data_IF_199443781369
#
_entry.id   IF_199443781369
#
_cell.length_a   1.000
_cell.length_b   1.000
_cell.length_c   1.000
_cell.angle_alpha   90.00
_cell.angle_beta   90.00
_cell.angle_gamma   90.00
#
_symmetry.space_group_name_H-M   'P 1'
#
loop_
_entity.id
_entity.type
_entity.pdbx_description
1 polymer ?
#
# COMPACT_ATOMS: atom_id res chain seq x y z
N UNK A 1 -36.51 -5.24 -47.77
CA UNK A 1 -37.04 -4.63 -46.81
C UNK A 1 -35.99 -4.15 -45.93
N UNK A 2 -36.03 -3.03 -45.82
CA UNK A 2 -34.68 -2.06 -45.62
C UNK A 2 -35.23 -2.53 -43.66
N UNK A 3 -34.19 -2.50 -42.70
CA UNK A 3 -34.54 -2.27 -41.19
C UNK A 3 -32.82 -2.63 -40.65
N UNK A 4 -32.24 -1.95 -41.36
CA UNK A 4 -30.41 -1.97 -41.13
C UNK A 4 -29.43 -1.04 -40.95
N UNK A 5 -30.39 0.18 -40.36
CA UNK A 5 -29.70 1.78 -40.27
C UNK A 5 -29.72 2.32 -38.82
N UNK A 6 -30.63 2.47 -37.82
CA UNK A 6 -30.82 2.83 -37.01
C UNK A 6 -30.26 2.75 -35.63
N UNK A 7 -29.52 1.77 -35.86
CA UNK A 7 -28.84 1.27 -34.49
C UNK A 7 -27.22 1.95 -34.32
N UNK A 8 -26.73 2.44 -35.53
CA UNK A 8 -25.40 3.66 -35.21
C UNK A 8 -25.53 4.73 -34.75
N UNK A 9 -26.78 5.51 -34.91
CA UNK A 9 -26.86 7.15 -34.32
C UNK A 9 -27.16 6.97 -32.72
N UNK A 10 -27.53 5.49 -32.17
CA UNK A 10 -27.92 5.84 -30.61
C UNK A 10 -26.84 5.56 -29.54
N UNK A 11 -25.61 5.73 -30.43
CA UNK A 11 -24.16 5.58 -29.45
C UNK A 11 -23.38 6.66 -29.52
N UNK A 12 -23.58 7.70 -30.32
CA UNK A 12 -22.41 9.10 -30.38
C UNK A 12 -22.69 10.06 -29.57
N UNK A 13 -23.85 9.62 -28.60
CA UNK A 13 -24.23 10.72 -27.21
C UNK A 13 -23.39 10.42 -25.71
N UNK A 14 -22.92 9.24 -25.98
CA UNK A 14 -22.16 8.97 -25.07
C UNK A 14 -21.06 9.56 -24.33
N UNK A 15 -21.00 10.82 -24.04
CA UNK A 15 -19.33 11.17 -23.55
C UNK A 15 -19.51 10.70 -21.87
N UNK A 16 -17.97 10.04 -22.19
CA UNK A 16 -17.35 9.47 -20.84
C UNK A 16 -17.68 10.38 -20.01
N UNK A 17 -18.12 10.40 -18.71
CA UNK A 17 -18.05 11.81 -17.56
C UNK A 17 -16.76 11.99 -17.19
N UNK A 18 -16.24 13.02 -17.97
CA UNK A 18 -14.88 13.14 -17.14
C UNK A 18 -14.81 13.35 -15.77
N UNK A 19 -13.68 12.67 -15.35
CA UNK A 19 -13.82 12.69 -13.80
C UNK A 19 -13.62 14.09 -13.33
N UNK A 20 -14.49 14.82 -12.10
CA UNK A 20 -14.41 16.20 -12.16
C UNK A 20 -12.67 16.56 -12.14
N UNK A 21 -12.53 17.28 -12.66
CA UNK A 21 -11.31 18.47 -12.25
C UNK A 21 -11.57 19.10 -11.05
N UNK A 22 -10.86 18.56 -10.27
CA UNK A 22 -10.63 19.67 -8.54
C UNK A 22 -9.91 21.03 -8.65
N UNK A 23 -10.65 21.70 -10.18
CA UNK A 23 -9.72 22.99 -9.87
C UNK A 23 -10.04 24.21 -9.03
N UNK A 24 -9.19 24.26 -8.20
CA UNK A 24 -8.96 25.28 -7.11
C UNK A 24 -9.65 26.69 -7.78
N UNK A 25 -10.91 27.23 -7.41
CA UNK A 25 -10.76 28.77 -8.24
C UNK A 25 -9.67 29.50 -8.16
N UNK A 26 -9.99 30.32 -9.32
CA UNK A 26 -8.50 31.26 -9.73
C UNK A 26 -8.65 32.67 -8.92
N UNK A 27 -10.17 32.32 -8.39
CA UNK A 27 -10.78 34.16 -7.67
C UNK A 27 -9.51 34.16 -6.15
N UNK A 28 -9.75 33.00 -5.99
CA UNK A 28 -8.77 32.99 -4.14
C UNK A 28 -7.85 33.99 -4.30
N UNK A 29 -7.04 34.42 -2.98
CA UNK A 29 -5.66 35.28 -2.20
C UNK A 29 -4.86 34.27 -2.75
N UNK A 30 -3.89 34.38 -3.18
CA UNK A 30 -2.73 33.89 -3.51
C UNK A 30 -2.49 32.91 -1.94
N UNK A 31 -2.50 33.22 -0.78
CA UNK A 31 -1.77 32.59 0.55
C UNK A 31 -3.34 31.26 0.53
N UNK A 32 -4.65 32.21 0.48
CA UNK A 32 -5.84 30.70 0.02
C UNK A 32 -5.26 29.23 -0.88
N UNK A 33 -4.98 30.06 -2.24
CA UNK A 33 -4.49 28.95 -3.09
C UNK A 33 -3.50 28.45 -2.47
N UNK A 34 -2.27 28.20 -2.20
CA UNK A 34 -1.48 27.83 -1.69
C UNK A 34 -1.89 26.64 -0.49
N UNK A 35 -2.51 26.96 0.78
CA UNK A 35 -3.57 26.27 1.40
C UNK A 35 -3.83 25.51 0.95
N UNK A 36 -4.98 25.83 -0.06
CA UNK A 36 -6.02 25.01 -0.67
C UNK A 36 -5.13 23.69 -1.69
N UNK A 37 -3.98 24.43 -2.52
CA UNK A 37 -3.51 23.14 -2.84
C UNK A 37 -2.55 22.05 -2.36
N UNK A 38 -2.19 22.75 -0.70
CA UNK A 38 -1.34 21.92 0.08
C UNK A 38 -2.61 20.94 0.69
N UNK A 39 -3.79 21.14 1.43
CA UNK A 39 -4.79 20.12 1.45
C UNK A 39 -5.16 19.24 0.27
N UNK A 40 -5.62 19.49 -0.55
CA UNK A 40 -5.93 18.69 -1.50
C UNK A 40 -4.21 17.85 -1.80
N UNK A 41 -3.45 18.09 -1.92
CA UNK A 41 -2.03 17.07 -1.78
C UNK A 41 -1.94 16.29 -0.23
N UNK A 42 -2.48 17.14 0.47
CA UNK A 42 -2.40 16.02 2.06
C UNK A 42 -3.17 15.30 1.36
N UNK A 43 -5.10 15.55 1.59
CA UNK A 43 -5.86 14.21 1.27
C UNK A 43 -5.50 13.01 0.19
N UNK A 44 -4.64 13.59 -0.72
CA UNK A 44 -4.10 12.30 -2.00
C UNK A 44 -3.10 11.68 -1.09
N UNK A 45 -2.52 12.61 0.09
CA UNK A 45 -1.68 11.35 0.26
C UNK A 45 -1.78 10.58 1.37
N UNK A 46 -2.57 11.30 2.29
CA UNK A 46 -3.31 10.34 3.41
C UNK A 46 -4.65 8.99 2.68
N UNK A 47 -4.89 9.40 1.74
CA UNK A 47 -5.54 8.24 0.72
C UNK A 47 -4.31 7.22 0.47
N UNK A 48 -3.24 7.66 -0.07
CA UNK A 48 -2.21 6.59 -0.91
C UNK A 48 -1.82 5.96 0.40
N UNK A 49 -1.28 6.63 1.10
CA UNK A 49 -0.72 5.56 2.98
C UNK A 49 -2.02 4.70 3.42
N UNK A 50 -3.22 5.18 3.35
CA UNK A 50 -4.58 3.99 4.18
C UNK A 50 -4.06 3.16 2.49
N UNK A 51 -4.65 3.04 1.70
CA UNK A 51 -4.57 2.29 0.68
C UNK A 51 -3.05 1.28 0.80
N UNK A 52 -2.06 2.19 0.89
CA UNK A 52 -1.05 1.01 0.73
C UNK A 52 -1.23 0.05 2.35
N UNK A 53 -1.76 0.99 3.57
CA UNK A 53 -1.34 0.15 4.43
C UNK A 53 -2.42 -1.20 4.79
N UNK A 54 -3.49 -0.62 4.29
CA UNK A 54 -4.48 -1.85 4.57
C UNK A 54 -3.78 -2.90 2.98
N UNK A 55 -4.19 -2.55 2.14
CA UNK A 55 -3.38 -3.32 1.12
C UNK A 55 -2.25 -4.11 1.53
N UNK A 56 -1.30 -3.67 2.60
CA UNK A 56 0.17 -4.44 2.86
C UNK A 56 -0.31 -5.26 3.90
N UNK A 57 -1.48 -4.76 5.21
CA UNK A 57 -1.63 -5.48 6.52
C UNK A 57 -2.37 -6.80 6.18
N UNK A 58 -3.31 -7.07 5.19
CA UNK A 58 -3.91 -7.84 4.91
C UNK A 58 -5.05 -7.56 5.94
N UNK A 59 -5.44 -6.45 6.20
CA UNK A 59 -6.40 -6.15 7.61
C UNK A 59 -7.73 -5.83 6.76
N UNK A 60 -9.00 -6.30 7.11
CA UNK A 60 -10.21 -5.45 7.11
C UNK A 60 -10.42 -4.31 7.51
N UNK A 61 -11.27 -3.19 6.89
CA UNK A 61 -11.66 -2.02 7.81
C UNK A 61 -12.35 -2.41 9.16
N UNK A 62 -12.92 -3.32 9.54
CA UNK A 62 -13.58 -3.77 10.68
C UNK A 62 -12.09 -4.11 11.64
N UNK A 63 -11.38 -4.75 11.24
CA UNK A 63 -10.17 -5.13 11.96
C UNK A 63 -8.98 -4.09 12.34
N UNK A 64 -9.00 -3.53 11.39
CA UNK A 64 -8.18 -2.02 12.01
C UNK A 64 -8.92 -0.91 12.65
N UNK A 65 -10.27 -0.93 12.13
CA UNK A 65 -10.70 -0.25 13.47
C UNK A 65 -11.20 -0.84 14.74
N UNK A 66 -11.15 -1.97 15.07
CA UNK A 66 -11.23 -2.97 16.18
C UNK A 66 -9.67 -2.49 16.63
N UNK A 67 -8.67 -2.71 16.49
CA UNK A 67 -7.24 -2.22 16.71
C UNK A 67 -7.37 -0.55 17.61
N UNK A 68 -7.54 0.19 16.03
CA UNK A 68 -7.97 1.81 16.85
C UNK A 68 -8.56 2.05 17.74
N UNK A 69 -9.47 1.33 18.26
CA UNK A 69 -10.83 1.32 18.87
C UNK A 69 -10.47 0.98 20.50
N UNK A 70 -9.52 -0.37 20.23
CA UNK A 70 -8.74 -0.81 21.42
C UNK A 70 -7.51 0.17 22.37
N UNK A 71 -6.40 1.00 21.28
CA UNK A 71 -5.63 1.61 21.28
C UNK A 71 -6.51 2.83 21.88
N UNK A 72 -7.18 3.24 21.75
CA UNK A 72 -8.32 4.59 22.09
C UNK A 72 -8.83 3.90 22.85
N UNK A 73 -9.05 2.67 24.01
CA UNK A 73 -9.82 2.56 25.43
C UNK A 73 -10.84 2.68 24.35
N UNK A 74 -11.75 3.01 23.77
CA UNK A 74 -13.60 3.27 23.84
C UNK A 74 -14.05 2.70 22.27
N UNK A 75 -15.09 2.69 21.89
CA UNK A 75 -15.50 1.78 20.21
C UNK A 75 -16.13 2.90 19.92
N UNK A 76 -16.17 2.69 18.50
CA UNK A 76 -16.49 3.67 17.93
C UNK A 76 -15.61 5.21 17.33
N UNK A 77 -14.59 4.60 17.25
CA UNK A 77 -13.53 5.61 16.84
C UNK A 77 -13.04 5.91 15.33
N UNK A 78 -13.01 4.55 15.20
CA UNK A 78 -13.29 4.47 13.57
C UNK A 78 -13.80 3.42 12.66
N UNK A 79 -14.52 3.89 11.99
CA UNK A 79 -16.08 2.95 11.61
C UNK A 79 -15.27 2.22 10.15
N UNK A 80 -15.49 1.39 9.96
CA UNK A 80 -15.29 0.78 8.09
C UNK A 80 -15.61 1.69 6.89
N UNK A 81 -16.86 1.92 7.30
CA UNK A 81 -17.90 3.57 6.45
C UNK A 81 -16.38 4.79 6.23
N UNK A 82 -16.35 5.24 7.71
CA UNK A 82 -14.94 6.73 7.74
C UNK A 82 -13.60 6.17 7.17
N UNK A 83 -13.09 4.87 7.37
CA UNK A 83 -11.78 4.24 6.69
C UNK A 83 -12.28 4.25 5.29
N UNK A 84 -13.34 3.81 4.40
CA UNK A 84 -13.93 3.41 3.32
C UNK A 84 -13.61 5.18 2.70
N UNK A 85 -14.03 6.17 3.44
CA UNK A 85 -14.46 7.21 2.78
C UNK A 85 -12.68 8.00 3.00
N UNK A 86 -12.43 8.14 3.98
CA UNK A 86 -10.27 8.53 3.83
C UNK A 86 -9.91 7.62 2.97
N UNK A 87 -10.20 6.39 2.44
CA UNK A 87 -8.96 6.00 1.49
C UNK A 87 -9.60 6.21 0.43
N UNK A 88 -10.66 6.72 -0.27
CA UNK A 88 -11.11 7.22 -1.44
C UNK A 88 -10.68 8.45 -1.64
N UNK A 89 -10.41 9.04 -0.30
CA UNK A 89 -9.77 10.82 -0.22
C UNK A 89 -11.14 11.50 -0.59
N UNK A 90 -12.87 10.66 -0.07
CA UNK A 90 -13.94 11.65 -0.18
C UNK A 90 -13.75 12.74 0.83
N UNK A 91 -13.19 12.53 1.98
CA UNK A 91 -12.89 12.94 3.17
C UNK A 91 -12.25 14.39 3.18
N UNK A 92 -13.14 15.73 2.79
CA UNK A 92 -12.24 16.86 2.57
C UNK A 92 -11.33 17.52 4.00
N UNK A 93 -11.83 16.94 5.03
CA UNK A 93 -11.60 17.39 6.26
C UNK A 93 -11.31 16.38 7.31
N UNK A 94 -10.43 15.33 7.38
CA UNK A 94 -10.49 14.19 8.48
C UNK A 94 -11.00 14.58 9.69
N UNK A 95 -11.69 14.67 10.83
CA UNK A 95 -11.85 14.87 12.02
C UNK A 95 -10.50 14.64 12.91
N UNK A 96 -10.08 15.16 13.69
CA UNK A 96 -8.71 14.98 14.68
C UNK A 96 -8.76 13.66 15.21
N UNK A 97 -10.10 13.27 15.55
CA UNK A 97 -10.55 11.96 15.94
C UNK A 97 -10.02 10.61 15.19
N UNK A 98 -10.86 10.66 14.22
CA UNK A 98 -10.34 9.61 13.39
C UNK A 98 -8.21 9.75 12.79
N UNK A 99 -7.81 11.02 12.93
CA UNK A 99 -6.45 10.87 12.80
C UNK A 99 -5.60 10.26 14.08
N UNK A 100 -6.52 10.86 14.68
CA UNK A 100 -5.70 9.92 16.44
C UNK A 100 -6.16 8.90 16.39
N UNK A 101 -7.37 8.28 15.79
CA UNK A 101 -7.14 6.29 15.82
C UNK A 101 -6.81 5.81 15.08
N UNK A 102 -5.83 6.56 14.16
CA UNK A 102 -4.90 5.92 13.13
C UNK A 102 -3.76 5.86 13.85
N UNK A 103 -3.28 6.87 13.93
CA UNK A 103 -1.81 6.86 14.92
C UNK A 103 -1.82 6.17 16.20
N UNK A 104 -3.04 5.84 17.46
CA UNK A 104 -3.44 4.68 18.25
C UNK A 104 -3.17 3.76 17.72
N UNK A 105 -4.10 2.97 16.39
CA UNK A 105 -3.98 1.93 15.75
C UNK A 105 -2.12 1.29 15.20
N UNK A 106 -1.64 2.52 14.79
CA UNK A 106 -0.21 2.50 14.22
C UNK A 106 0.49 2.10 15.47
N UNK A 107 0.64 2.59 16.10
CA UNK A 107 1.33 2.75 17.78
C UNK A 107 1.20 1.54 18.27
N UNK A 108 0.09 1.16 18.12
CA UNK A 108 -0.31 -0.09 19.30
C UNK A 108 0.28 -1.44 18.06
N UNK A 109 0.07 -1.62 17.07
CA UNK A 109 0.79 -2.89 16.25
C UNK A 109 2.52 -2.78 16.14
N UNK A 110 2.82 -1.58 16.42
CA UNK A 110 4.15 -1.32 16.81
C UNK A 110 5.13 -1.79 17.99
N UNK A 111 3.93 -1.26 19.05
CA UNK A 111 4.12 -2.01 19.96
C UNK A 111 4.03 -3.42 20.97
N UNK A 112 3.22 -3.30 20.10
CA UNK A 112 2.71 -4.97 20.01
C UNK A 112 4.07 -5.63 19.31
N UNK A 113 4.38 -5.56 18.14
CA UNK A 113 5.81 -6.29 17.70
C UNK A 113 7.09 -6.17 17.81
N UNK A 114 7.71 -4.71 18.56
CA UNK A 114 8.58 -4.32 19.02
C UNK A 114 9.04 -4.88 20.49
N UNK A 115 7.82 -4.41 20.91
CA UNK A 115 8.43 -4.71 22.78
C UNK A 115 7.23 -5.75 23.28
N UNK A 116 6.79 -6.51 22.53
CA UNK A 116 5.96 -7.20 22.90
C UNK A 116 4.45 -7.51 23.33
N UNK A 117 3.92 -8.49 23.34
CA UNK A 117 2.55 -8.74 23.89
C UNK A 117 2.21 -8.12 25.21
N UNK A 118 3.14 -8.20 26.29
CA UNK A 118 2.69 -7.83 27.47
C UNK A 118 2.97 -6.76 28.00
N UNK A 119 3.58 -5.89 27.00
CA UNK A 119 3.78 -4.73 27.39
C UNK A 119 3.28 -3.57 26.89
N UNK A 120 2.10 -4.16 25.41
CA UNK A 120 0.94 -3.40 24.73
C UNK A 120 0.16 -3.77 25.91
N UNK A 121 -0.24 -4.78 26.22
CA UNK A 121 -1.34 -5.02 27.08
C UNK A 121 -0.80 -4.41 28.80
N UNK A 122 -0.03 -4.12 29.53
CA UNK A 122 -0.21 -3.32 30.22
C UNK A 122 -0.62 -1.65 30.07
N UNK A 123 -0.58 -1.18 28.56
CA UNK A 123 -0.36 -0.04 28.02
C UNK A 123 -1.68 0.09 27.86
N UNK A 124 -2.38 -0.60 26.84
CA UNK A 124 -4.17 -0.73 26.23
C UNK A 124 -5.17 -1.64 26.94
N UNK A 125 -4.78 -2.43 27.82
CA UNK A 125 -5.29 -3.59 28.51
C UNK A 125 -5.38 -4.47 27.54
N UNK A 126 -6.58 -5.43 27.86
CA UNK A 126 -6.70 -6.84 26.91
C UNK A 126 -7.71 -6.45 26.09
N UNK A 127 -6.96 -6.71 24.70
CA UNK A 127 -7.64 -6.68 23.19
C UNK A 127 -8.80 -7.41 23.33
N UNK A 128 -8.97 -8.48 23.60
CA UNK A 128 -10.04 -9.97 23.91
C UNK A 128 -11.60 -8.73 24.14
N UNK A 129 -11.30 -7.90 24.80
CA UNK A 129 -12.73 -7.13 24.65
C UNK A 129 -13.36 -5.91 23.44
N UNK A 130 -12.22 -6.18 23.07
CA UNK A 130 -12.09 -5.77 21.36
C UNK A 130 -12.35 -6.95 20.27
N UNK A 131 -12.50 -8.41 20.53
CA UNK A 131 -12.51 -8.90 19.34
C UNK A 131 -11.30 -9.50 18.56
N UNK A 132 -9.73 -8.24 19.61
CA UNK A 132 -8.49 -8.67 18.53
C UNK A 132 -7.92 -9.91 18.92
N UNK A 133 -7.70 -10.40 17.38
CA UNK A 133 -6.75 -11.81 17.31
C UNK A 133 -5.36 -11.51 17.17
N UNK A 134 -4.44 -11.99 18.42
CA UNK A 134 -2.90 -11.92 18.28
C UNK A 134 -2.42 -12.11 16.82
N UNK A 135 -2.83 -12.43 15.99
CA UNK A 135 -2.75 -12.80 14.55
C UNK A 135 -2.58 -11.85 13.91
N UNK A 136 -3.85 -10.95 14.15
CA UNK A 136 -3.83 -9.38 13.43
C UNK A 136 -2.51 -8.20 13.75
N UNK A 137 -2.02 -8.55 15.07
CA UNK A 137 -0.89 -7.91 15.48
C UNK A 137 -0.15 -8.15 14.96
N UNK A 138 0.47 -9.44 15.16
CA UNK A 138 1.67 -10.13 14.73
C UNK A 138 1.78 -10.18 13.03
N UNK A 139 0.56 -10.27 11.94
CA UNK A 139 0.47 -10.07 10.86
C UNK A 139 0.67 -8.90 10.61
N UNK A 140 0.06 -7.56 10.86
CA UNK A 140 -0.11 -6.41 10.81
C UNK A 140 1.49 -5.48 10.34
N UNK A 141 1.49 -5.06 9.66
CA UNK A 141 2.35 -3.86 9.83
C UNK A 141 2.30 -2.55 10.26
N UNK A 142 3.08 -1.52 10.40
CA UNK A 142 3.27 -0.05 11.10
C UNK A 142 3.67 0.63 9.77
N UNK A 143 3.61 1.75 10.20
CA UNK A 143 3.78 2.64 9.29
C UNK A 143 4.91 3.29 10.00
N UNK A 144 6.12 3.41 9.63
CA UNK A 144 7.20 4.07 10.20
C UNK A 144 7.28 5.60 9.78
N UNK A 145 7.87 6.30 10.39
CA UNK A 145 8.14 8.12 10.51
C UNK A 145 9.57 7.69 9.11
N UNK A 146 9.33 8.92 8.74
CA UNK A 146 10.29 8.57 7.19
C UNK A 146 11.63 8.77 7.22
N UNK A 147 12.01 9.63 8.75
CA UNK A 147 13.03 10.03 9.17
C UNK A 147 13.79 9.19 10.17
N UNK A 148 12.99 8.75 11.22
CA UNK A 148 12.91 8.02 12.32
C UNK A 148 12.37 6.43 12.08
N UNK A 149 12.76 5.54 11.22
CA UNK A 149 12.12 4.41 11.23
C UNK A 149 11.98 3.42 11.86
N UNK A 150 12.52 3.49 13.35
CA UNK A 150 12.03 2.71 14.19
C UNK A 150 10.91 3.49 15.15
N UNK A 151 10.66 4.73 14.67
CA UNK A 151 9.19 4.98 15.09
C UNK A 151 8.00 5.16 14.48
N UNK A 152 7.04 4.50 15.01
CA UNK A 152 5.38 4.84 14.45
C UNK A 152 5.02 5.96 13.97
N UNK A 153 4.26 5.95 12.90
CA UNK A 153 3.65 7.58 12.78
C UNK A 153 2.80 7.58 13.84
N UNK A 154 3.04 8.75 14.59
CA UNK A 154 1.71 9.04 15.88
C UNK A 154 0.87 10.07 15.12
N UNK A 155 -0.15 10.47 16.09
CA UNK A 155 -1.51 11.49 15.54
C UNK A 155 -0.51 12.64 14.79
N UNK A 156 0.16 13.30 15.62
CA UNK A 156 1.02 14.68 14.96
C UNK A 156 1.04 14.01 13.23
N UNK A 157 1.78 12.86 13.08
CA UNK A 157 1.93 12.76 11.96
C UNK A 157 1.31 12.51 10.59
N UNK A 158 -0.12 11.94 10.78
CA UNK A 158 -1.11 11.76 10.60
C UNK A 158 -1.90 13.08 9.90
N UNK A 159 -1.59 14.10 10.82
CA UNK A 159 -2.31 14.92 11.23
C UNK A 159 -1.19 16.03 10.07
N UNK A 160 0.05 16.01 10.02
CA UNK A 160 0.85 16.32 8.74
C UNK A 160 1.24 15.97 7.50
N UNK A 161 0.35 14.51 7.28
CA UNK A 161 0.39 13.49 6.16
C UNK A 161 -1.05 14.28 5.93
N UNK A 162 -2.08 14.87 5.99
CA UNK A 162 -3.63 15.73 5.55
C UNK A 162 -3.17 16.89 5.61
N UNK A 163 -2.47 17.62 6.61
CA UNK A 163 -1.67 19.36 6.11
C UNK A 163 -0.82 18.95 4.65
N UNK A 164 -0.52 18.08 4.28
CA UNK A 164 0.55 18.13 3.74
C UNK A 164 1.65 18.85 3.50
N UNK A 165 2.39 18.55 4.63
CA UNK A 165 3.66 18.95 5.31
C UNK A 165 4.60 17.41 5.66
N UNK A 166 4.19 16.29 5.30
CA UNK A 166 4.65 14.87 5.96
C UNK A 166 4.52 14.33 4.33
N UNK A 167 5.25 13.89 4.00
CA UNK A 167 5.49 12.84 2.77
C UNK A 167 5.71 11.36 3.04
N UNK A 168 5.68 10.59 2.77
CA UNK A 168 6.16 8.99 2.91
C UNK A 168 7.51 8.82 1.73
N UNK A 169 8.16 8.85 1.49
CA UNK A 169 8.75 8.77 0.39
C UNK A 169 8.88 7.17 -0.11
N UNK A 170 8.79 5.99 0.52
CA UNK A 170 8.43 4.78 0.67
C UNK A 170 7.28 4.41 0.00
N UNK A 171 6.51 5.20 0.11
CA UNK A 171 5.01 5.05 -0.87
C UNK A 171 5.18 5.58 -2.14
N UNK A 172 6.07 5.71 -3.09
CA UNK A 172 6.59 6.03 -4.14
C UNK A 172 5.18 5.56 -4.90
N UNK A 173 4.94 6.66 -5.76
CA UNK A 173 3.65 6.38 -6.72
C UNK A 173 4.04 6.10 -8.20
N UNK A 174 4.59 5.00 -8.51
CA UNK A 174 5.14 4.41 -9.97
C UNK A 174 4.17 4.43 -10.80
N UNK A 175 3.83 5.22 -11.29
CA UNK A 175 2.67 5.74 -12.37
C UNK A 175 3.16 4.97 -13.69
N UNK A 176 2.77 3.32 -13.94
CA UNK A 176 3.17 2.70 -15.04
C UNK A 176 1.90 3.20 -16.42
N UNK A 177 2.63 2.83 -17.49
CA UNK A 177 1.61 2.58 -18.87
C UNK A 177 1.39 0.86 -19.00
N UNK A 178 0.50 0.98 -19.45
CA UNK A 178 -0.12 -0.55 -19.91
C UNK A 178 1.71 -1.66 -20.43
N UNK A 179 1.91 -1.08 -21.07
CA UNK A 179 3.49 -1.08 -21.95
C UNK A 179 4.54 -1.12 -20.68
N UNK A 180 4.15 -0.47 -20.11
CA UNK A 180 5.80 -0.55 -18.89
C UNK A 180 4.97 -1.60 -17.59
N UNK A 181 3.55 -2.16 -17.59
CA UNK A 181 3.99 -2.80 -16.75
C UNK A 181 4.36 -4.12 -16.90
N UNK A 182 3.55 -4.63 -18.06
CA UNK A 182 3.69 -6.15 -19.11
C UNK A 182 5.44 -5.98 -19.16
N UNK A 183 6.45 -4.80 -19.62
CA UNK A 183 7.66 -5.35 -19.60
C UNK A 183 8.31 -5.40 -18.38
N UNK A 184 8.12 -4.26 -17.18
CA UNK A 184 8.48 -4.53 -15.98
C UNK A 184 8.10 -6.27 -14.99
N UNK A 185 6.85 -7.09 -15.78
CA UNK A 185 6.52 -8.20 -15.38
C UNK A 185 7.69 -9.10 -16.02
N UNK A 186 8.38 -8.80 -16.96
CA UNK A 186 9.13 -9.86 -17.54
C UNK A 186 11.10 -9.58 -16.96
N UNK A 187 11.18 -8.46 -16.64
CA UNK A 187 12.20 -7.83 -15.97
C UNK A 187 12.43 -8.24 -14.26
N UNK A 188 11.02 -8.57 -13.85
CA UNK A 188 10.99 -9.42 -12.87
C UNK A 188 11.16 -10.49 -12.61
N UNK A 189 10.56 -11.65 -13.86
CA UNK A 189 10.91 -12.57 -13.94
C UNK A 189 12.14 -13.10 -14.20
N UNK A 190 12.99 -12.21 -14.96
CA UNK A 190 14.43 -12.22 -15.25
C UNK A 190 15.46 -11.93 -13.86
N UNK A 191 14.74 -11.09 -12.78
CA UNK A 191 15.19 -10.77 -11.64
C UNK A 191 14.98 -11.63 -10.57
N UNK A 192 13.86 -12.48 -10.56
CA UNK A 192 13.61 -13.81 -9.65
C UNK A 192 14.14 -14.81 -9.88
N UNK A 193 14.56 -15.09 -11.06
CA UNK A 193 14.75 -16.29 -11.77
C UNK A 193 16.60 -16.16 -11.23
N UNK A 194 17.25 -14.90 -11.54
CA UNK A 194 18.29 -14.51 -11.30
C UNK A 194 18.63 -14.65 -9.94
N UNK A 195 17.59 -14.01 -8.06
CA UNK A 195 17.93 -14.37 -7.05
C UNK A 195 17.62 -15.31 -6.56
N UNK A 196 17.07 -16.81 -7.61
CA UNK A 196 16.64 -18.27 -7.43
C UNK A 196 18.13 -18.74 -7.48
N UNK A 197 18.99 -18.48 -8.49
CA UNK A 197 19.90 -18.77 -8.93
C UNK A 197 21.05 -18.61 -7.52
N UNK A 198 21.27 -17.45 -7.48
CA UNK A 198 21.83 -17.07 -6.38
C UNK A 198 21.90 -18.28 -5.24
N UNK A 199 20.93 -18.07 -4.67
CA UNK A 199 20.73 -19.08 -3.56
C UNK A 199 20.49 -20.62 -3.71
N UNK A 200 20.33 -20.99 -4.94
CA UNK A 200 20.81 -22.07 -5.35
C UNK A 200 21.96 -22.82 -4.46
N UNK A 201 21.98 -23.57 -3.35
CA UNK A 201 23.04 -24.74 -2.60
C UNK A 201 23.59 -25.96 -3.98
N UNK A 202 24.24 -26.26 -3.37
CA UNK A 202 24.51 -27.87 -3.60
C UNK A 202 23.24 -28.49 -4.05
N UNK A 203 23.13 -29.52 -5.02
CA UNK A 203 22.12 -30.72 -4.95
C UNK A 203 20.50 -29.48 -4.97
N UNK A 204 20.65 -28.33 -4.86
CA UNK A 204 18.92 -27.88 -4.73
C UNK A 204 18.68 -28.08 -6.42
N UNK A 205 17.49 -28.32 -6.88
CA UNK A 205 16.47 -28.02 -7.86
C UNK A 205 16.25 -26.41 -7.97
N UNK A 206 16.16 -26.15 -9.28
CA UNK A 206 15.48 -24.41 -9.84
C UNK A 206 14.16 -24.57 -8.82
N UNK A 207 12.85 -25.53 -8.97
CA UNK A 207 12.18 -25.89 -8.24
C UNK A 207 12.08 -25.04 -6.61
N UNK A 208 13.31 -25.97 -5.98
CA UNK A 208 13.23 -26.00 -4.24
C UNK A 208 14.19 -24.14 -4.18
N UNK A 209 14.85 -23.61 -5.40
CA UNK A 209 14.96 -22.34 -5.15
C UNK A 209 14.09 -21.16 -5.64
N UNK A 210 13.16 -21.88 -6.37
CA UNK A 210 11.98 -20.88 -6.51
C UNK A 210 10.92 -20.70 -5.10
N UNK A 211 10.79 -22.60 -4.95
CA UNK A 211 9.87 -21.84 -3.83
C UNK A 211 10.67 -21.47 -2.24
N UNK A 212 11.25 -21.42 -1.90
CA UNK A 212 12.70 -19.94 -1.05
C UNK A 212 12.15 -19.02 -1.51
N UNK A 213 12.51 -18.21 -2.70
CA UNK A 213 12.08 -16.85 -3.28
C UNK A 213 10.20 -16.62 -3.11
N UNK A 214 9.59 -17.38 -3.43
CA UNK A 214 8.31 -17.56 -2.74
C UNK A 214 8.30 -17.46 -1.56
N UNK A 215 8.38 -18.36 -0.48
CA UNK A 215 8.76 -17.86 1.08
C UNK A 215 9.28 -16.57 1.47
N UNK A 216 9.57 -16.15 1.03
CA UNK A 216 10.21 -14.79 1.49
C UNK A 216 8.91 -13.63 1.13
N UNK A 217 8.26 -14.08 -0.19
CA UNK A 217 6.94 -13.03 -0.20
C UNK A 217 6.19 -12.94 1.14
N UNK A 218 5.66 -11.58 1.59
CA UNK A 218 5.01 -11.80 2.51
C UNK A 218 4.18 -12.10 2.69
N UNK A 219 3.41 -13.37 4.13
CA UNK A 219 2.44 -14.26 4.20
C UNK A 219 1.26 -13.98 4.25
N UNK A 220 1.32 -12.55 4.62
CA UNK A 220 0.41 -11.58 4.95
C UNK A 220 -0.53 -11.66 3.35
N UNK A 221 -0.02 -11.41 2.45
CA UNK A 221 -0.82 -11.75 1.17
C UNK A 221 -1.50 -12.92 1.09
N UNK A 222 -2.45 -12.81 -0.16
CA UNK A 222 -3.52 -13.96 -0.22
C UNK A 222 -2.81 -15.16 -1.10
N UNK A 223 -3.30 -16.61 -0.77
CA UNK A 223 -2.57 -17.35 -1.82
C UNK A 223 -2.62 -16.78 -3.15
N UNK A 224 -3.65 -16.28 -3.60
CA UNK A 224 -3.57 -16.23 -5.12
C UNK A 224 -2.79 -15.30 -5.60
N UNK A 225 -2.38 -14.59 -4.42
CA UNK A 225 -1.00 -12.99 -4.87
C UNK A 225 -0.49 -13.65 -5.35
N UNK A 226 0.57 -15.21 -4.00
CA UNK A 226 1.60 -15.68 -3.83
C UNK A 226 1.34 -16.47 -5.34
N UNK A 227 0.57 -17.37 -5.81
CA UNK A 227 0.64 -18.17 -7.11
C UNK A 227 0.31 -17.07 -8.88
N UNK A 228 0.48 -16.11 -8.35
CA UNK A 228 -0.13 -14.84 -9.61
C UNK A 228 1.69 -14.35 -9.95
N UNK A 229 2.15 -14.16 -8.73
CA UNK A 229 3.85 -13.95 -8.90
C UNK A 229 4.24 -15.74 -9.05
N UNK A 230 3.83 -16.49 -9.11
CA UNK A 230 4.94 -17.32 -9.66
C UNK A 230 4.52 -17.67 -10.79
N UNK A 231 2.99 -17.73 -11.36
CA UNK A 231 3.34 -17.68 -12.74
C UNK A 231 3.65 -16.32 -13.45
N UNK A 232 4.19 -15.48 -13.33
CA UNK A 232 5.01 -14.09 -13.62
C UNK A 232 6.10 -14.70 -13.29
N UNK A 233 6.97 -15.26 -13.01
CA UNK A 233 8.24 -15.93 -12.63
C UNK A 233 8.22 -17.00 -13.46
N UNK A 234 7.20 -17.95 -13.53
CA UNK A 234 7.31 -19.07 -15.13
C UNK A 234 6.80 -18.04 -16.28
N UNK A 235 6.99 -17.06 -16.48
CA UNK A 235 6.46 -16.59 -17.87
C UNK A 235 5.31 -17.09 -18.43
N UNK A 236 4.22 -16.93 -17.12
CA UNK A 236 2.67 -17.37 -17.89
C UNK A 236 1.87 -16.43 -17.91
N UNK A 237 2.44 -15.53 -17.11
CA UNK A 237 1.22 -14.77 -16.70
C UNK A 237 1.93 -13.15 -16.80
N UNK A 238 1.12 -12.09 -17.01
CA UNK A 238 1.80 -10.84 -16.46
C UNK A 238 1.01 -9.64 -15.45
N UNK A 239 1.70 -9.16 -14.92
CA UNK A 239 1.21 -8.33 -14.47
C UNK A 239 0.57 -6.75 -15.37
N UNK A 240 -0.93 -6.96 -15.27
CA UNK A 240 -1.47 -5.79 -14.91
C UNK A 240 -1.17 -4.38 -15.11
N UNK A 241 -1.00 -3.20 -15.29
CA UNK A 241 -0.91 -1.93 -14.23
C UNK A 241 -1.38 -1.54 -13.06
N UNK A 242 -2.40 -2.32 -13.20
CA UNK A 242 -3.22 -1.92 -11.61
C UNK A 242 -2.51 -3.14 -10.62
N UNK A 243 -2.81 -4.29 -11.15
CA UNK A 243 -2.12 -5.10 -10.47
C UNK A 243 -0.45 -4.97 -9.94
N UNK A 244 0.61 -4.58 -10.76
CA UNK A 244 2.01 -4.47 -10.73
C UNK A 244 1.69 -3.01 -9.27
N UNK A 245 1.65 -1.62 -9.80
CA UNK A 245 0.97 -0.75 -8.82
C UNK A 245 0.73 -1.17 -7.49
N UNK A 246 -0.04 -2.21 -7.35
CA UNK A 246 -0.51 -3.07 -6.31
C UNK A 246 0.72 -3.60 -5.32
N UNK A 247 1.38 -4.32 -6.36
CA UNK A 247 2.49 -5.41 -5.95
C UNK A 247 4.05 -4.91 -5.63
N UNK A 248 4.24 -3.87 -6.60
CA UNK A 248 5.21 -3.32 -6.34
C UNK A 248 6.09 -3.66 -5.41
N UNK A 249 5.12 -2.77 -3.67
CA UNK A 249 5.89 -2.71 -2.70
C UNK A 249 6.20 -4.35 -1.43
N UNK A 250 5.45 -5.34 -1.99
CA UNK A 250 5.41 -6.51 -1.71
C UNK A 250 6.43 -6.95 -2.09
N UNK A 251 6.79 -6.64 -3.93
CA UNK A 251 7.94 -7.22 -4.51
C UNK A 251 8.96 -6.36 -4.18
N UNK A 252 9.46 -5.16 -3.76
CA UNK A 252 10.13 -5.08 -3.29
C UNK A 252 11.06 -5.29 -2.15
N UNK A 253 9.97 -5.28 -1.02
CA UNK A 253 9.98 -5.93 0.35
C UNK A 253 10.63 -7.74 0.12
N UNK A 254 10.40 -8.06 -0.89
CA UNK A 254 10.69 -9.58 -0.97
C UNK A 254 11.83 -9.83 -1.56
N UNK A 255 12.01 -8.85 -2.72
CA UNK A 255 13.96 -8.14 -3.02
C UNK A 255 14.86 -7.97 -2.06
N UNK A 256 14.43 -7.23 -0.75
CA UNK A 256 15.18 -6.47 0.18
C UNK A 256 15.11 -7.67 1.51
N UNK A 257 14.52 -8.25 1.26
CA UNK A 257 15.00 -9.85 2.33
C UNK A 257 15.76 -10.39 1.70
N UNK A 258 15.14 -10.97 0.38
CA UNK A 258 16.30 -12.32 -0.28
C UNK A 258 17.73 -11.68 -0.49
N UNK A 259 18.08 -10.16 -0.25
CA UNK A 259 19.30 -10.02 -0.67
C UNK A 259 19.91 -9.14 0.98
N UNK A 260 19.27 -9.77 1.62
CA UNK A 260 19.57 -9.51 3.03
C UNK A 260 19.93 -7.59 3.44
N UNK A 261 18.97 -6.98 2.45
CA UNK A 261 19.28 -5.23 3.04
C UNK A 261 18.40 -4.62 3.99
N UNK A 262 18.77 -3.59 4.72
CA UNK A 262 18.22 -2.81 5.39
C UNK A 262 16.94 -2.76 5.81
N UNK A 263 16.11 -2.76 6.45
CA UNK A 263 14.68 -1.74 6.58
C UNK A 263 14.92 -0.70 5.94
N UNK A 264 13.72 -0.49 4.89
CA UNK A 264 13.61 0.72 4.35
C UNK A 264 14.32 1.52 3.29
N UNK A 265 15.73 0.52 3.27
CA UNK A 265 16.45 0.86 2.14
C UNK A 265 16.41 0.42 0.92
N UNK A 266 15.14 -0.27 0.48
CA UNK A 266 14.94 -0.57 -0.58
C UNK A 266 13.30 -0.87 -1.08
N UNK A 267 12.60 0.11 -1.54
CA UNK A 267 11.18 -0.17 -1.63
C UNK A 267 11.06 0.31 -3.46
N UNK A 268 9.61 0.74 -3.65
CA UNK A 268 9.05 0.83 -4.84
C UNK A 268 9.39 1.19 -6.06
N UNK A 269 10.33 2.29 -5.44
CA UNK A 269 11.34 3.15 -6.46
C UNK A 269 12.32 2.23 -6.99
N UNK A 270 13.34 2.00 -5.91
CA UNK A 270 14.76 1.15 -5.99
C UNK A 270 14.20 -0.03 -7.29
N UNK A 271 12.76 -0.95 -6.79
CA UNK A 271 12.80 -1.89 -7.69
C UNK A 271 12.12 -1.19 -8.75
N UNK A 272 11.69 -0.32 -9.17
CA UNK A 272 11.15 -0.12 -10.56
C UNK A 272 12.44 0.52 -11.22
N UNK A 273 13.46 1.64 -10.52
CA UNK A 273 14.33 1.84 -11.17
C UNK A 273 15.73 0.84 -11.96
N UNK A 274 15.77 -0.10 -10.82
CA UNK A 274 16.75 -1.35 -11.12
C UNK A 274 15.87 -2.41 -12.29
N UNK A 275 14.31 -2.41 -12.32
CA UNK A 275 13.68 -3.14 -13.59
C UNK A 275 13.56 -2.30 -14.80
N UNK A 276 13.97 -0.96 -14.92
CA UNK A 276 13.90 -0.04 -15.56
C UNK A 276 15.43 -0.32 -16.29
N UNK A 277 16.23 -0.34 -15.57
CA UNK A 277 17.64 -0.10 -15.96
C UNK A 277 17.98 -1.40 -16.36
N UNK A 278 17.55 -2.39 -15.86
CA UNK A 278 17.99 -3.70 -16.87
C UNK A 278 17.60 -4.07 -17.66
N UNK A 279 16.69 -3.87 -18.58
CA UNK A 279 16.08 -3.74 -19.53
C UNK A 279 16.76 -3.02 -20.98
N UNK A 280 16.99 -1.81 -20.25
CA UNK A 280 18.51 -0.74 -21.60
C UNK A 280 19.71 -1.85 -21.57
N UNK A 281 19.94 -2.86 -20.92
CA UNK A 281 21.71 -3.41 -21.08
C UNK A 281 21.02 -4.56 -21.67
N UNK A 282 19.10 -5.00 -22.12
CA UNK A 282 18.79 -6.58 -22.83
C UNK A 282 19.16 -5.87 -24.08
#
# INVERSE_FOLDING_TARGET
>A
MKITTDLRQAFDGLQEPTPPETTVPDSLPPGRQLSSRRHLIGRQHLSAVLNFWLNRCGLSHEQLGSIADWAMSEKGWLSSPQLSHLRNGSVVKPSHRNLDALGGANEAIHLWQQRGPQVCLRRYGPHSAYRIEDQWLNNAIWLHHPVHSDEALCYADFCDLQAGYLTLPYLGEVNLSPSEARNLSQALADLFDRLAQERMGEGQTMRQALDTVLAAYPSSASPDRRDHLRSVILGTADYTKSELEKELFLLAETVRQLRALPEGSYGPAELHAELSASRRRA
#
